data_IF_746008802291
#
_entry.id   IF_746008802291
#
_cell.length_a   1.000
_cell.length_b   1.000
_cell.length_c   1.000
_cell.angle_alpha   90.00
_cell.angle_beta   90.00
_cell.angle_gamma   90.00
#
_symmetry.space_group_name_H-M   'P 1'
#
loop_
_entity.id
_entity.type
_entity.pdbx_description
1 polymer ?
#
# COMPACT_ATOMS: atom_id res chain seq x y z
N UNK A 1 55.88 -13.72 10.52
CA UNK A 1 55.00 -14.22 9.72
C UNK A 1 54.55 -14.73 11.20
N UNK A 2 53.35 -13.56 11.41
CA UNK A 2 51.94 -14.34 12.77
C UNK A 2 51.11 -15.15 11.98
N UNK A 3 50.70 -16.65 12.16
CA UNK A 3 49.84 -17.22 11.64
C UNK A 3 48.62 -17.39 12.54
N UNK A 4 47.53 -16.17 12.30
CA UNK A 4 46.24 -15.91 12.97
C UNK A 4 45.56 -17.22 12.81
N UNK A 5 45.26 -17.87 14.13
CA UNK A 5 44.53 -19.32 13.45
C UNK A 5 43.13 -18.80 13.92
N UNK A 6 42.83 -18.36 13.05
CA UNK A 6 41.55 -18.45 12.68
C UNK A 6 40.40 -19.32 12.92
N UNK A 7 40.68 -20.27 12.72
CA UNK A 7 40.17 -21.74 12.87
C UNK A 7 39.43 -22.06 14.08
N UNK A 8 40.52 -21.37 15.39
CA UNK A 8 40.38 -21.72 17.07
C UNK A 8 39.09 -20.89 16.91
N UNK A 9 38.81 -19.66 16.40
CA UNK A 9 38.03 -18.67 16.98
C UNK A 9 36.41 -18.93 15.88
N UNK A 10 36.57 -19.51 14.77
CA UNK A 10 35.12 -19.71 14.51
C UNK A 10 35.02 -21.45 14.91
N UNK A 11 35.28 -22.17 15.27
CA UNK A 11 34.84 -23.79 15.73
C UNK A 11 35.17 -23.35 17.60
N UNK A 12 34.89 -22.67 17.88
CA UNK A 12 34.24 -22.48 19.40
C UNK A 12 33.48 -23.25 19.71
N UNK A 13 34.12 -24.89 20.47
CA UNK A 13 32.97 -25.44 21.44
C UNK A 13 32.46 -24.68 22.43
N UNK A 14 31.25 -25.19 22.14
CA UNK A 14 30.08 -23.96 23.55
C UNK A 14 31.20 -24.29 24.56
N UNK A 15 31.73 -23.64 25.18
CA UNK A 15 32.30 -23.57 26.63
C UNK A 15 31.04 -23.71 27.50
N UNK A 16 31.20 -24.78 28.16
CA UNK A 16 29.84 -24.94 29.11
C UNK A 16 30.14 -23.74 30.48
N UNK A 17 29.87 -22.62 30.22
CA UNK A 17 30.07 -21.75 31.13
C UNK A 17 28.77 -22.52 32.10
N UNK A 18 28.74 -21.81 33.11
CA UNK A 18 27.74 -22.18 34.05
C UNK A 18 26.83 -21.51 34.09
N UNK A 19 25.44 -22.54 34.85
CA UNK A 19 24.00 -22.28 33.62
C UNK A 19 23.36 -21.18 34.02
N UNK A 20 23.81 -19.81 34.77
CA UNK A 20 23.36 -18.66 35.17
C UNK A 20 23.49 -18.09 33.91
N UNK A 21 24.92 -18.27 33.14
CA UNK A 21 25.04 -18.00 32.02
C UNK A 21 24.24 -17.85 30.92
N UNK A 22 23.73 -19.52 30.79
CA UNK A 22 22.45 -19.64 29.38
C UNK A 22 21.67 -19.17 29.74
N UNK A 23 20.81 -18.67 30.91
CA UNK A 23 19.50 -18.19 31.26
C UNK A 23 20.07 -16.47 30.70
N UNK A 24 20.85 -15.89 31.46
CA UNK A 24 20.79 -14.54 30.62
C UNK A 24 21.37 -14.41 29.04
N UNK A 25 22.30 -15.36 28.36
CA UNK A 25 21.72 -15.70 26.92
C UNK A 25 20.15 -15.77 26.48
N UNK A 26 19.81 -16.28 26.70
CA UNK A 26 18.41 -16.46 26.41
C UNK A 26 17.55 -15.10 26.93
N UNK A 27 17.53 -14.94 27.91
CA UNK A 27 16.35 -13.58 28.00
C UNK A 27 17.19 -12.76 27.37
N UNK A 28 18.77 -12.01 27.01
CA UNK A 28 19.66 -11.21 26.20
C UNK A 28 18.67 -11.45 24.69
N UNK A 29 18.73 -13.11 23.97
CA UNK A 29 18.21 -13.21 22.73
C UNK A 29 16.68 -13.04 22.76
N UNK A 30 16.10 -12.66 23.60
CA UNK A 30 14.65 -12.52 23.84
C UNK A 30 14.55 -11.15 23.64
N UNK A 31 14.99 -10.42 24.64
CA UNK A 31 15.70 -9.22 24.45
C UNK A 31 15.77 -8.32 22.95
N UNK A 32 17.12 -8.89 22.31
CA UNK A 32 17.20 -8.42 21.59
C UNK A 32 16.35 -8.83 19.61
N UNK A 33 15.31 -10.32 20.28
CA UNK A 33 14.24 -9.94 18.92
C UNK A 33 13.32 -9.44 19.24
N UNK A 34 12.83 -8.86 20.68
CA UNK A 34 11.79 -7.88 20.44
C UNK A 34 11.86 -6.94 20.20
N UNK A 35 13.27 -5.87 20.60
CA UNK A 35 13.57 -5.13 20.32
C UNK A 35 13.70 -4.80 18.72
N UNK A 36 14.08 -6.05 17.92
CA UNK A 36 14.51 -6.18 16.45
C UNK A 36 12.57 -5.89 16.12
N UNK A 37 12.11 -6.95 16.33
CA UNK A 37 10.60 -7.11 15.66
C UNK A 37 9.64 -5.71 16.14
N UNK A 38 10.05 -4.86 17.24
CA UNK A 38 9.53 -3.27 17.42
C UNK A 38 10.58 -2.23 16.71
N UNK A 39 11.64 -2.60 16.34
CA UNK A 39 12.08 -1.86 15.33
C UNK A 39 11.75 -1.64 13.79
N UNK A 40 11.34 -3.21 13.44
CA UNK A 40 10.81 -3.98 12.21
C UNK A 40 9.53 -3.14 12.26
N UNK A 41 8.34 -3.45 13.41
CA UNK A 41 7.05 -3.33 12.89
C UNK A 41 7.01 -1.43 13.21
N UNK A 42 7.74 -0.84 13.94
CA UNK A 42 7.97 0.51 13.69
C UNK A 42 8.19 1.31 11.98
N UNK A 43 9.52 0.48 11.42
CA UNK A 43 9.21 0.72 10.14
C UNK A 43 8.33 0.70 8.79
N UNK A 44 7.66 -0.46 9.59
CA UNK A 44 6.69 -0.97 8.18
C UNK A 44 5.62 0.00 8.44
N UNK A 45 5.15 0.56 9.92
CA UNK A 45 4.30 1.20 9.82
C UNK A 45 4.12 2.70 9.15
N UNK A 46 5.44 3.17 8.85
CA UNK A 46 5.71 4.17 8.12
C UNK A 46 5.67 3.57 6.59
N UNK A 47 6.62 2.89 6.54
CA UNK A 47 6.74 2.01 5.07
C UNK A 47 5.59 1.62 4.25
N UNK A 48 4.56 1.19 5.08
CA UNK A 48 3.17 0.72 4.40
C UNK A 48 2.69 1.85 3.51
N UNK A 49 2.01 3.02 4.27
CA UNK A 49 1.32 3.99 3.69
C UNK A 49 2.10 4.71 2.68
N UNK A 50 3.63 4.50 2.59
CA UNK A 50 4.67 5.65 1.61
C UNK A 50 4.11 3.93 0.32
N UNK A 51 4.62 2.66 0.42
CA UNK A 51 4.15 2.13 -0.47
C UNK A 51 3.09 2.02 -0.92
N UNK A 52 2.34 2.00 -0.65
CA UNK A 52 0.47 1.88 -0.86
C UNK A 52 0.35 3.33 -1.60
N UNK A 53 0.82 4.24 -1.33
CA UNK A 53 0.59 5.98 -2.23
C UNK A 53 1.65 5.62 -3.42
N UNK A 54 3.15 5.37 -3.44
CA UNK A 54 4.10 4.86 -4.31
C UNK A 54 3.18 3.76 -5.48
N UNK A 55 2.73 3.41 -5.21
CA UNK A 55 1.79 1.51 -5.57
C UNK A 55 0.47 2.33 -6.24
N UNK A 56 -0.31 3.25 -5.95
CA UNK A 56 -1.71 3.93 -6.15
C UNK A 56 -0.98 4.80 -7.82
N UNK A 57 0.40 5.71 -7.43
CA UNK A 57 0.47 6.45 -8.59
C UNK A 57 0.84 5.82 -9.46
N UNK A 58 1.85 4.66 -9.68
CA UNK A 58 2.52 3.71 -10.55
C UNK A 58 1.59 2.96 -11.22
N UNK A 59 0.43 2.41 -10.68
CA UNK A 59 -0.76 1.96 -11.16
C UNK A 59 -1.40 2.95 -12.37
N UNK A 60 -2.00 4.10 -11.40
CA UNK A 60 -2.54 4.73 -12.13
C UNK A 60 -1.62 5.55 -13.64
N UNK A 61 -0.87 5.69 -13.45
CA UNK A 61 0.04 6.13 -14.07
C UNK A 61 0.45 4.89 -15.46
N UNK A 62 0.70 3.84 -15.29
CA UNK A 62 0.66 2.81 -16.06
C UNK A 62 -0.74 2.45 -16.94
N UNK A 63 -2.09 2.72 -16.12
CA UNK A 63 -3.40 2.42 -16.61
C UNK A 63 -3.72 3.95 -17.49
N UNK A 64 -3.24 4.82 -17.37
CA UNK A 64 -2.97 5.86 -18.51
C UNK A 64 -2.20 6.21 -19.44
N UNK A 65 -1.18 5.50 -19.23
CA UNK A 65 -0.22 4.91 -20.65
C UNK A 65 -0.93 4.07 -21.15
N UNK A 66 -1.41 2.73 -20.72
CA UNK A 66 -2.36 1.22 -21.48
C UNK A 66 -3.37 2.31 -22.46
N UNK A 67 -3.90 3.31 -21.72
CA UNK A 67 -5.47 3.60 -22.19
C UNK A 67 -5.07 4.72 -23.21
N UNK A 68 -3.65 5.46 -23.23
CA UNK A 68 -2.41 5.86 -24.30
C UNK A 68 -2.61 4.99 -25.39
N UNK A 69 -2.10 4.04 -25.44
CA UNK A 69 -1.51 3.13 -26.14
C UNK A 69 -2.68 2.23 -26.76
N UNK A 70 -4.21 2.96 -26.48
CA UNK A 70 -5.16 2.13 -27.44
C UNK A 70 -6.07 1.07 -26.17
N UNK A 71 -5.18 0.21 -25.37
CA UNK A 71 -5.98 -0.84 -24.68
C UNK A 71 -5.95 -0.42 -23.42
N UNK A 72 -7.72 -0.88 -23.50
CA UNK A 72 -8.74 -0.85 -22.55
C UNK A 72 -9.84 0.05 -23.18
N UNK A 73 -10.38 0.36 -24.16
CA UNK A 73 -11.71 0.57 -24.93
C UNK A 73 -12.64 -0.46 -25.15
N UNK A 74 -13.49 -0.96 -23.77
CA UNK A 74 -14.78 -1.23 -24.01
C UNK A 74 -15.99 -0.33 -23.77
N UNK A 75 -16.48 -0.40 -24.67
CA UNK A 75 -18.19 -0.41 -25.23
C UNK A 75 -18.47 1.20 -25.49
N UNK A 76 -18.73 1.31 -25.98
CA UNK A 76 -19.61 2.74 -26.82
C UNK A 76 -20.70 3.64 -26.06
N UNK A 77 -21.24 2.90 -25.01
CA UNK A 77 -21.84 3.71 -23.70
C UNK A 77 -21.18 4.30 -22.70
N UNK A 78 -19.84 4.26 -22.81
CA UNK A 78 -18.85 4.88 -21.57
C UNK A 78 -19.44 6.48 -21.57
N UNK A 79 -20.03 6.92 -22.98
CA UNK A 79 -20.12 8.34 -23.03
C UNK A 79 -20.45 9.07 -21.99
N UNK A 80 -21.72 8.31 -21.43
CA UNK A 80 -22.92 8.31 -20.39
C UNK A 80 -22.09 8.88 -18.65
N UNK A 81 -21.15 9.05 -18.37
CA UNK A 81 -20.93 9.02 -17.51
C UNK A 81 -19.30 9.65 -16.86
N UNK A 82 -19.30 11.03 -16.83
CA UNK A 82 -19.11 12.15 -16.31
C UNK A 82 -18.40 13.38 -17.59
N UNK A 83 -19.67 14.39 -17.16
CA UNK A 83 -18.65 15.69 -16.54
C UNK A 83 -19.51 15.69 -15.22
N UNK A 84 -19.08 15.36 -14.14
CA UNK A 84 -19.65 15.91 -12.81
C UNK A 84 -18.96 17.10 -13.13
N UNK A 85 -18.45 18.59 -13.48
CA UNK A 85 -18.07 19.51 -13.68
C UNK A 85 -18.95 20.75 -13.84
N UNK A 86 -20.24 20.41 -14.22
CA UNK A 86 -21.41 21.28 -14.59
C UNK A 86 -22.61 20.67 -13.77
N UNK A 87 -22.67 21.31 -12.08
CA UNK A 87 -24.13 21.41 -12.37
C UNK A 87 -24.84 22.31 -13.18
N UNK A 88 -25.04 21.26 -14.27
CA UNK A 88 -26.59 22.30 -14.79
C UNK A 88 -27.89 22.60 -13.94
N UNK A 89 -27.59 23.37 -13.20
CA UNK A 89 -29.10 23.97 -12.17
C UNK A 89 -30.04 23.82 -14.11
N UNK A 90 -30.50 22.62 -13.78
CA UNK A 90 -32.01 21.98 -14.40
C UNK A 90 -32.91 23.33 -13.56
N UNK A 91 -33.07 24.30 -13.71
CA UNK A 91 -34.48 25.12 -13.32
C UNK A 91 -35.49 24.59 -14.29
N UNK A 92 -35.69 23.60 -14.21
CA UNK A 92 -37.44 23.02 -13.98
C UNK A 92 -38.70 23.46 -13.35
N UNK A 93 -39.17 24.81 -13.95
CA UNK A 93 -40.67 25.28 -13.50
C UNK A 93 -41.41 24.27 -13.79
N UNK A 94 -41.95 23.62 -13.16
CA UNK A 94 -43.28 22.45 -12.71
C UNK A 94 -44.43 23.34 -13.72
N UNK A 95 -44.32 23.15 -15.01
CA UNK A 95 -45.93 23.37 -15.31
C UNK A 95 -47.25 22.30 -14.81
N UNK A 96 -47.68 22.60 -13.88
CA UNK A 96 -49.30 21.38 -14.18
C UNK A 96 -49.57 21.27 -15.15
N UNK A 97 -49.46 20.34 -16.35
CA UNK A 97 -50.61 20.15 -16.96
C UNK A 97 -51.99 19.50 -16.57
N UNK A 98 -52.79 20.87 -17.06
CA UNK A 98 -54.91 20.77 -16.50
C UNK A 98 -54.85 19.76 -17.71
N UNK A 99 -55.98 18.56 -16.94
CA UNK A 99 -56.64 17.86 -18.22
C UNK A 99 -57.22 18.35 -19.43
N UNK A 100 -56.81 18.38 -20.18
CA UNK A 100 -57.95 18.98 -21.46
C UNK A 100 -57.09 20.06 -22.72
N UNK A 101 -55.59 20.23 -21.83
CA UNK A 101 -54.89 21.20 -22.74
C UNK A 101 -54.17 20.74 -24.28
N UNK A 102 -54.78 20.94 -25.31
CA UNK A 102 -54.16 20.36 -26.51
C UNK A 102 -52.58 20.67 -26.66
N UNK A 103 -51.76 19.69 -26.85
CA UNK A 103 -50.52 19.95 -26.98
C UNK A 103 -50.19 21.05 -28.01
N UNK A 104 -49.24 22.30 -27.77
CA UNK A 104 -48.71 22.90 -28.74
C UNK A 104 -47.30 22.30 -29.27
N UNK A 105 -47.40 22.35 -30.57
CA UNK A 105 -45.73 21.56 -31.74
C UNK A 105 -45.01 22.86 -31.26
#
# INVERSE_FOLDING_TARGET
>A
MIRVNLHEQLGGRPQRGPRWMTWLAMAASLVVGVTLFLLAASLALILIPVVMIVGAVAAWRLRNRLKAAGFGRPDPFAAQRRPAERVDVIDAEYRIIEPGEPPRR
#
